data_IF_015990317369
#
_entry.id   IF_015990317369
#
_cell.length_a   1.000
_cell.length_b   1.000
_cell.length_c   1.000
_cell.angle_alpha   90.00
_cell.angle_beta   90.00
_cell.angle_gamma   90.00
#
_symmetry.space_group_name_H-M   'P 1'
#
loop_
_entity.id
_entity.type
_entity.pdbx_description
1 polymer ?
#
# COMPACT_ATOMS: atom_id res chain seq x y z
N UNK A 1 0.04 5.98 -20.94
CA UNK A 1 -1.60 6.48 -20.43
C UNK A 1 -1.73 7.41 -20.37
N UNK A 2 -2.40 8.12 -21.39
CA UNK A 2 -2.85 9.50 -21.16
C UNK A 2 -4.39 9.71 -20.40
N UNK A 3 -4.30 10.92 -20.63
CA UNK A 3 -6.11 11.40 -19.97
C UNK A 3 -7.03 10.93 -20.41
N UNK A 4 -6.70 10.76 -22.08
CA UNK A 4 -7.75 10.21 -23.19
C UNK A 4 -8.15 8.57 -22.94
N UNK A 5 -7.09 8.33 -23.18
CA UNK A 5 -6.88 6.75 -22.49
C UNK A 5 -7.71 6.45 -21.41
N UNK A 6 -7.04 6.72 -19.92
CA UNK A 6 -8.20 6.85 -18.90
C UNK A 6 -9.45 6.89 -18.93
N UNK A 7 -9.96 8.14 -19.44
CA UNK A 7 -11.51 8.34 -19.46
C UNK A 7 -11.82 7.13 -19.76
N UNK A 8 -11.44 6.68 -21.75
CA UNK A 8 -11.83 5.73 -21.99
C UNK A 8 -12.33 4.37 -21.89
N UNK A 9 -10.77 3.65 -20.60
CA UNK A 9 -10.94 2.76 -20.51
C UNK A 9 -11.73 2.37 -19.12
N UNK A 10 -12.15 3.55 -18.43
CA UNK A 10 -13.23 3.92 -17.14
C UNK A 10 -14.60 3.89 -17.74
N UNK A 11 -14.72 3.98 -19.20
CA UNK A 11 -16.00 4.14 -19.45
C UNK A 11 -16.66 5.77 -18.96
N UNK A 12 -16.03 6.56 -18.74
CA UNK A 12 -16.45 8.04 -18.37
C UNK A 12 -15.61 8.84 -19.02
N UNK A 13 -16.82 9.99 -19.56
CA UNK A 13 -16.67 11.04 -20.04
C UNK A 13 -15.29 11.83 -20.03
N UNK A 14 -14.13 12.42 -21.33
CA UNK A 14 -13.32 13.52 -20.82
C UNK A 14 -13.38 14.48 -19.68
N UNK A 15 -15.03 14.70 -20.42
CA UNK A 15 -15.28 16.24 -19.60
C UNK A 15 -15.40 15.65 -18.25
N UNK A 16 -16.32 14.84 -17.81
CA UNK A 16 -16.24 14.32 -15.98
C UNK A 16 -14.74 13.87 -15.15
N UNK A 17 -14.09 13.10 -15.81
CA UNK A 17 -12.61 13.35 -15.91
C UNK A 17 -12.13 14.26 -15.35
N UNK A 18 -12.05 15.16 -16.35
CA UNK A 18 -11.12 17.31 -15.98
C UNK A 18 -12.26 17.55 -14.95
N UNK A 19 -13.19 17.49 -14.67
CA UNK A 19 -13.99 17.66 -13.71
C UNK A 19 -13.32 17.61 -12.00
N UNK A 20 -12.65 16.29 -12.06
CA UNK A 20 -12.56 15.76 -10.67
C UNK A 20 -11.17 15.89 -11.14
N UNK A 21 -10.14 15.47 -12.31
CA UNK A 21 -8.58 15.49 -11.84
C UNK A 21 -8.17 16.23 -13.53
N UNK A 22 -7.22 17.44 -13.13
CA UNK A 22 -7.11 18.28 -14.64
C UNK A 22 -6.09 17.65 -14.70
N UNK A 23 -5.17 16.43 -14.81
CA UNK A 23 -3.80 16.37 -15.69
C UNK A 23 -3.50 14.42 -14.53
N UNK A 24 -2.99 13.39 -15.74
CA UNK A 24 -2.82 12.16 -15.03
C UNK A 24 -2.29 12.32 -13.39
N UNK A 25 -1.45 13.15 -13.15
CA UNK A 25 -0.63 13.37 -11.44
C UNK A 25 -1.92 13.36 -10.73
N UNK A 26 -2.93 14.25 -10.73
CA UNK A 26 -3.83 14.41 -9.69
C UNK A 26 -4.31 13.56 -9.93
N UNK A 27 -4.73 12.36 -11.12
CA UNK A 27 -5.53 10.65 -11.21
C UNK A 27 -4.52 9.74 -10.48
N UNK A 28 -2.93 9.97 -10.44
CA UNK A 28 -2.36 9.02 -9.70
C UNK A 28 -2.46 9.40 -8.07
N UNK A 29 -1.99 10.65 -8.10
CA UNK A 29 -2.29 11.19 -6.38
C UNK A 29 -3.71 10.57 -5.61
N UNK A 30 -4.59 10.67 -6.34
CA UNK A 30 -6.09 10.43 -5.80
C UNK A 30 -5.97 8.81 -5.77
N UNK A 31 -5.57 7.98 -6.65
CA UNK A 31 -5.27 6.96 -6.77
C UNK A 31 -4.43 6.09 -5.13
N UNK A 32 -3.01 7.09 -5.26
CA UNK A 32 -2.13 6.74 -3.95
C UNK A 32 -3.23 6.67 -2.17
N UNK A 33 -3.99 8.05 -2.51
CA UNK A 33 -4.74 8.52 -1.33
C UNK A 33 -5.62 7.53 -1.22
N UNK A 34 -6.47 6.43 -2.28
CA UNK A 34 -7.48 5.86 -2.02
C UNK A 34 -6.99 4.26 -1.87
N UNK A 35 -5.82 4.08 -2.19
CA UNK A 35 -4.84 2.54 -1.65
C UNK A 35 -4.43 2.80 -0.26
N UNK A 36 -3.80 4.28 0.16
CA UNK A 36 -3.21 4.23 1.44
C UNK A 36 -4.60 4.24 2.38
N UNK A 37 -5.42 5.06 2.16
CA UNK A 37 -7.13 4.54 2.84
C UNK A 37 -7.24 3.59 3.21
N UNK A 38 -7.62 2.41 1.81
CA UNK A 38 -7.87 1.39 1.79
C UNK A 38 -6.85 0.19 2.50
N UNK A 39 -6.09 0.07 2.57
CA UNK A 39 -4.74 -0.15 3.95
C UNK A 39 -4.81 0.13 5.40
N UNK A 40 -4.93 1.39 5.67
CA UNK A 40 -5.66 1.70 6.91
C UNK A 40 -6.86 1.56 7.38
N UNK A 41 -7.80 0.97 6.43
CA UNK A 41 -9.08 0.24 6.85
C UNK A 41 -8.83 -1.65 7.47
N UNK A 42 -8.15 -1.27 6.09
CA UNK A 42 -8.13 -2.87 6.55
C UNK A 42 -7.17 -3.35 8.19
N UNK A 43 -5.90 -2.47 8.26
CA UNK A 43 -5.22 -2.33 9.76
C UNK A 43 -6.28 -2.11 10.61
N UNK A 44 -7.64 -1.37 10.61
CA UNK A 44 -8.58 -0.79 11.91
C UNK A 44 -9.56 -2.05 12.19
N UNK A 45 -9.98 -2.76 10.70
CA UNK A 45 -11.09 -3.74 10.68
C UNK A 45 -10.65 -5.29 11.21
N UNK A 46 -9.16 -5.17 11.70
CA UNK A 46 -8.31 -6.95 11.77
C UNK A 46 -8.50 -7.12 12.95
N UNK A 47 -8.84 -8.46 13.59
CA UNK A 47 -9.33 -8.63 14.82
C UNK A 47 -7.63 -8.72 15.45
N UNK A 48 -6.63 -8.35 15.01
CA UNK A 48 -5.42 -8.37 15.71
C UNK A 48 -4.37 -7.74 14.81
N UNK A 49 -3.59 -7.61 15.18
CA UNK A 49 -2.13 -7.39 14.76
C UNK A 49 -1.37 -8.17 13.69
N UNK A 50 -1.80 -9.13 13.99
CA UNK A 50 -0.71 -10.72 13.11
C UNK A 50 -1.94 -10.27 12.08
N UNK A 51 -3.53 -10.35 12.31
CA UNK A 51 -4.36 -10.58 10.96
C UNK A 51 -4.11 -9.54 10.18
N UNK A 52 -4.05 -8.32 10.84
CA UNK A 52 -3.49 -6.97 10.01
C UNK A 52 -2.84 -7.45 8.88
N UNK A 53 -1.24 -7.85 10.02
CA UNK A 53 0.21 -7.79 9.10
C UNK A 53 -0.54 -8.90 7.95
N UNK A 54 -0.94 -9.60 8.02
CA UNK A 54 -0.99 -11.45 7.40
C UNK A 54 -2.11 -10.38 5.98
N UNK A 55 -3.16 -9.56 6.08
CA UNK A 55 -3.73 -9.24 4.95
C UNK A 55 -3.08 -8.16 4.69
N UNK A 56 -2.54 -7.13 4.65
CA UNK A 56 -1.79 -6.38 4.08
C UNK A 56 -0.71 -6.96 3.14
N UNK A 57 0.05 -7.64 3.92
CA UNK A 57 0.78 -8.93 3.14
C UNK A 57 0.56 -9.68 2.02
N UNK A 58 -0.36 -10.17 2.20
CA UNK A 58 -0.72 -10.91 1.33
C UNK A 58 -1.48 -9.93 0.07
N UNK A 59 -2.29 -8.86 0.24
CA UNK A 59 -2.70 -7.83 -0.65
C UNK A 59 -1.77 -7.24 -1.19
N UNK A 60 -0.59 -6.34 -0.97
CA UNK A 60 0.56 -6.04 -1.69
C UNK A 60 1.61 -6.83 -2.43
N UNK A 61 1.34 -8.68 -1.81
CA UNK A 61 2.35 -9.56 -2.48
C UNK A 61 1.54 -10.00 -3.60
N UNK A 62 0.10 -9.91 -3.62
CA UNK A 62 -0.46 -10.47 -4.78
C UNK A 62 -1.24 -9.45 -5.86
N UNK A 63 -0.99 -7.98 -5.42
CA UNK A 63 -1.03 -6.96 -5.97
C UNK A 63 -1.13 -6.96 -7.51
N UNK A 64 -1.60 -6.79 -8.58
CA UNK A 64 -1.69 -7.35 -10.19
C UNK A 64 -0.81 -5.61 -10.62
N UNK A 65 -1.36 -4.49 -9.81
CA UNK A 65 -0.41 -3.66 -10.39
C UNK A 65 1.22 -3.22 -9.89
N UNK A 66 1.68 -3.54 -8.61
CA UNK A 66 2.28 -3.82 -8.73
C UNK A 66 3.44 -5.08 -9.06
N UNK A 67 2.69 -5.83 -9.50
CA UNK A 67 3.24 -7.23 -10.49
C UNK A 67 3.75 -6.58 -11.54
N UNK A 68 2.87 -5.83 -12.56
CA UNK A 68 3.38 -5.38 -13.46
C UNK A 68 4.03 -4.04 -13.22
N UNK A 69 4.47 -3.34 -12.35
CA UNK A 69 5.10 -2.23 -12.02
C UNK A 69 6.76 -2.73 -11.61
N UNK A 70 6.56 -4.05 -11.24
CA UNK A 70 7.69 -4.62 -10.81
C UNK A 70 8.53 -5.28 -12.62
N UNK A 71 7.46 -5.19 -13.53
CA UNK A 71 7.96 -5.91 -14.74
C UNK A 71 8.43 -4.92 -15.61
N UNK A 72 7.54 -3.61 -16.04
CA UNK A 72 7.95 -2.69 -16.60
C UNK A 72 8.02 -1.58 -16.74
N UNK A 73 8.05 -0.97 -15.01
CA UNK A 73 8.43 0.33 -14.83
C UNK A 73 8.76 0.37 -13.60
N UNK A 74 10.00 -0.65 -13.05
CA UNK A 74 10.71 -0.46 -11.93
C UNK A 74 11.12 0.14 -11.21
N UNK A 75 11.86 1.82 -11.84
CA UNK A 75 12.18 2.89 -11.40
C UNK A 75 11.07 3.49 -11.04
N UNK A 76 9.82 3.87 -11.71
CA UNK A 76 8.72 4.81 -11.11
C UNK A 76 8.51 3.63 -9.53
N UNK A 77 8.01 2.60 -9.44
CA UNK A 77 7.74 1.66 -8.21
C UNK A 77 8.56 2.24 -7.05
N UNK A 78 10.19 2.18 -7.73
CA UNK A 78 11.03 2.24 -6.26
C UNK A 78 11.12 3.87 -5.80
N UNK A 79 11.12 4.57 -7.03
CA UNK A 79 10.82 6.10 -6.38
C UNK A 79 9.35 6.30 -5.60
N UNK A 80 8.13 5.52 -5.73
CA UNK A 80 7.42 5.77 -4.82
C UNK A 80 7.26 5.27 -3.37
N UNK A 81 8.00 4.20 -3.64
CA UNK A 81 8.39 3.22 -2.18
C UNK A 81 9.43 4.33 -1.67
N UNK A 82 10.75 4.91 -2.54
CA UNK A 82 11.29 5.93 -1.22
C UNK A 82 10.89 7.04 -0.84
N UNK A 83 9.76 7.65 -1.06
CA UNK A 83 8.92 8.59 -0.78
C UNK A 83 8.86 8.49 0.77
N UNK A 84 9.41 8.55 1.51
CA UNK A 84 9.70 8.29 2.96
C UNK A 84 9.07 9.28 3.67
N UNK A 85 9.18 10.52 3.42
CA UNK A 85 8.20 11.74 3.80
C UNK A 85 7.05 12.32 3.45
N UNK A 86 6.28 11.24 2.82
CA UNK A 86 5.21 11.45 2.12
C UNK A 86 4.25 11.19 3.56
N UNK A 87 2.90 11.92 3.71
CA UNK A 87 2.07 12.22 4.59
C UNK A 87 1.82 10.33 4.93
N UNK A 88 1.17 10.17 3.12
CA UNK A 88 0.46 8.81 2.72
C UNK A 88 1.33 8.00 3.98
N UNK A 89 2.30 7.56 3.74
CA UNK A 89 3.02 6.57 4.45
C UNK A 89 3.21 7.11 5.99
N UNK A 90 3.43 8.42 6.70
CA UNK A 90 2.70 8.67 7.99
C UNK A 90 1.69 8.47 7.96
N UNK A 91 1.12 8.33 7.75
CA UNK A 91 -0.52 7.95 7.83
C UNK A 91 -1.08 6.18 8.04
N UNK A 92 -0.42 5.56 7.12
CA UNK A 92 -0.58 4.16 7.08
C UNK A 92 0.76 3.66 8.40
N UNK A 93 1.62 4.14 8.94
CA UNK A 93 2.39 3.91 9.87
C UNK A 93 1.81 4.11 11.33
N UNK A 94 0.67 5.01 11.17
CA UNK A 94 0.14 5.43 12.54
C UNK A 94 -0.72 4.63 12.86
N UNK A 95 -1.64 4.16 11.50
CA UNK A 95 -2.60 2.93 12.06
C UNK A 95 -1.94 2.22 12.17
N UNK A 96 -0.76 1.43 11.80
CA UNK A 96 -0.32 0.32 11.92
C UNK A 96 0.72 0.46 13.79
N UNK A 97 0.64 1.55 14.06
CA UNK A 97 1.10 1.46 15.58
C UNK A 97 -0.15 1.66 16.33
N UNK A 98 -1.60 2.31 16.05
CA UNK A 98 -2.48 2.12 17.21
C UNK A 98 -2.96 0.33 16.79
N UNK A 99 -2.58 -0.50 15.86
CA UNK A 99 -3.23 -1.77 16.04
C UNK A 99 -1.77 -2.48 16.72
N UNK A 100 -1.31 -2.09 16.65
CA UNK A 100 0.55 -3.05 17.34
C UNK A 100 0.94 -2.59 18.34
N UNK A 101 0.41 -1.60 19.19
CA UNK A 101 0.27 -0.20 20.36
C UNK A 101 1.93 -0.47 20.32
N UNK A 102 2.85 -0.35 19.34
CA UNK A 102 3.94 0.44 19.62
C UNK A 102 4.80 0.52 18.18
N UNK A 103 5.21 2.24 18.11
CA UNK A 103 5.64 2.85 17.07
C UNK A 103 6.91 2.17 16.46
N UNK A 104 7.56 1.56 17.46
CA UNK A 104 9.08 1.03 16.98
C UNK A 104 8.47 -0.31 16.38
N UNK A 105 7.85 -0.91 15.98
CA UNK A 105 6.65 -2.28 15.63
C UNK A 105 6.12 -2.06 14.38
N UNK A 106 5.28 -0.66 14.36
CA UNK A 106 4.55 -0.09 13.36
C UNK A 106 5.77 0.48 12.18
N UNK A 107 7.08 0.59 12.75
CA UNK A 107 8.42 1.38 11.87
C UNK A 107 8.58 0.13 10.98
N UNK A 108 8.85 -0.85 11.79
CA UNK A 108 9.56 -2.20 11.60
C UNK A 108 8.35 -3.15 10.33
N UNK A 109 6.89 -3.24 10.54
CA UNK A 109 6.47 -3.47 9.98
C UNK A 109 6.18 -3.08 8.63
N UNK A 110 6.01 -1.35 8.44
CA UNK A 110 6.02 -0.65 7.80
C UNK A 110 7.33 -0.79 6.44
N UNK A 111 8.31 -0.94 6.64
CA UNK A 111 9.27 -0.91 6.00
C UNK A 111 9.02 -2.84 5.49
N UNK A 112 8.70 -3.56 6.67
CA UNK A 112 8.47 -4.95 5.68
C UNK A 112 7.81 -5.42 4.41
N UNK A 113 6.53 -4.40 4.99
CA UNK A 113 5.59 -3.94 3.94
C UNK A 113 6.06 -3.80 2.85
N UNK A 114 6.80 -2.51 2.69
CA UNK A 114 7.27 -2.31 1.65
C UNK A 114 8.12 -2.77 0.95
N UNK A 115 9.06 -4.10 1.42
CA UNK A 115 9.97 -5.21 0.88
C UNK A 115 8.98 -5.83 -0.04
N UNK A 116 7.78 -5.68 0.00
CA UNK A 116 7.03 -6.85 -0.28
C UNK A 116 6.77 -6.24 -1.60
N UNK A 117 6.09 -5.31 -2.07
CA UNK A 117 6.24 -4.36 -3.28
C UNK A 117 7.33 -4.78 -4.27
N UNK A 118 8.53 -4.92 -3.92
CA UNK A 118 9.68 -5.27 -4.57
C UNK A 118 9.65 -7.31 -4.67
N UNK A 119 9.97 -7.85 -3.60
CA UNK A 119 9.90 -8.99 -3.10
C UNK A 119 8.25 -9.58 -2.69
N UNK A 120 7.76 -10.35 -2.68
CA UNK A 120 6.62 -10.64 -2.92
C UNK A 120 6.43 -11.98 -1.61
N UNK A 121 5.47 -11.96 -1.02
CA UNK A 121 5.73 -13.29 0.02
C UNK A 121 4.40 -14.19 -0.65
N UNK A 122 4.69 -15.49 0.14
CA UNK A 122 3.42 -16.65 -0.25
C UNK A 122 2.62 -16.02 0.85
N UNK A 123 1.27 -16.76 0.54
CA UNK A 123 0.47 -16.39 1.91
C UNK A 123 0.84 -17.20 3.32
N UNK A 124 1.87 -18.51 3.63
CA UNK A 124 2.37 -18.81 4.26
C UNK A 124 3.17 -18.33 4.73
N UNK A 125 4.23 -17.30 3.93
CA UNK A 125 5.57 -16.57 4.56
C UNK A 125 4.71 -15.36 5.66
N UNK A 126 3.78 -14.57 5.00
CA UNK A 126 3.14 -13.35 5.14
C UNK A 126 2.48 -13.92 6.66
N UNK A 127 1.78 -15.09 6.84
CA UNK A 127 1.53 -15.28 8.53
C UNK A 127 2.35 -15.44 9.52
N UNK A 128 3.33 -16.57 8.54
CA UNK A 128 4.60 -16.80 9.50
C UNK A 128 5.73 -15.45 9.54
N UNK A 129 5.92 -14.51 9.38
CA UNK A 129 6.44 -13.71 9.64
C UNK A 129 5.72 -12.05 10.16
N UNK A 130 4.50 -12.06 9.94
CA UNK A 130 3.70 -11.56 10.97
C UNK A 130 3.45 -11.88 12.33
N UNK A 131 3.63 -13.55 12.27
CA UNK A 131 3.37 -13.38 14.07
C UNK A 131 4.99 -13.50 14.57
N UNK A 132 6.32 -12.99 13.88
CA UNK A 132 7.37 -13.52 14.44
C UNK A 132 7.15 -11.55 14.43
N UNK A 133 7.13 -10.41 13.74
CA UNK A 133 7.56 -9.40 13.89
C UNK A 133 6.35 -9.50 14.98
N UNK A 134 5.29 -9.33 15.34
CA UNK A 134 4.52 -9.18 16.34
C UNK A 134 4.58 -10.19 18.13
N UNK A 135 5.58 -11.32 17.49
CA UNK A 135 5.79 -12.17 18.49
C UNK A 135 7.18 -11.59 19.06
N UNK A 136 7.90 -10.59 18.77
CA UNK A 136 8.89 -9.96 19.48
C UNK A 136 8.83 -8.47 19.81
N UNK A 137 7.55 -8.19 19.27
CA UNK A 137 7.11 -6.59 20.29
C UNK A 137 6.95 -7.43 21.40
N UNK A 138 6.59 -7.98 22.48
CA UNK A 138 6.02 -7.95 23.52
C UNK A 138 7.08 -8.53 24.48
N UNK A 139 8.25 -8.26 24.31
CA UNK A 139 9.70 -8.20 24.87
C UNK A 139 10.35 -7.15 25.63
#
# INVERSE_FOLDING_TARGET
>A
MSMIEIADSSEVSRATLYNHFRDKESVIAALCESECARMIAIAQNASNATDALELLSIQISTDPALSNMRIHDPAALTRGLAAAQSLLWGNVCDALAVITGSQVVADLAMRWLIGQALHPLTAQDSRLHAELLISRANI
#
